data_IF_416478478354
#
_entry.id   IF_416478478354
#
_cell.length_a   1.000
_cell.length_b   1.000
_cell.length_c   1.000
_cell.angle_alpha   90.00
_cell.angle_beta   90.00
_cell.angle_gamma   90.00
#
_symmetry.space_group_name_H-M   'P 1'
#
loop_
_entity.id
_entity.type
_entity.pdbx_description
1 polymer ?
#
# COMPACT_ATOMS: atom_id res chain seq x y z
N UNK A 1 10.26 10.54 -14.88
CA UNK A 1 10.25 10.94 -16.14
C UNK A 1 11.88 11.76 -15.98
N UNK A 2 12.04 11.59 -17.04
CA UNK A 2 12.96 12.44 -17.77
C UNK A 2 13.04 13.03 -19.37
N UNK A 3 12.97 13.99 -19.38
CA UNK A 3 13.11 14.88 -20.60
C UNK A 3 14.84 15.88 -20.56
N UNK A 4 15.30 15.74 -21.83
CA UNK A 4 16.04 16.52 -21.74
C UNK A 4 15.87 17.53 -23.83
N UNK A 5 16.98 18.46 -23.98
CA UNK A 5 16.89 18.93 -25.19
C UNK A 5 16.14 20.73 -25.12
N UNK A 6 15.81 21.33 -23.99
CA UNK A 6 15.45 22.53 -24.02
C UNK A 6 17.03 23.27 -23.39
N UNK A 7 16.48 24.20 -23.06
CA UNK A 7 17.52 25.88 -23.10
C UNK A 7 18.13 25.59 -21.58
N UNK A 8 19.11 25.83 -21.33
CA UNK A 8 19.31 25.83 -19.85
C UNK A 8 19.20 26.62 -19.08
N UNK A 9 18.59 26.36 -17.74
CA UNK A 9 18.12 26.99 -16.84
C UNK A 9 16.12 27.47 -17.12
N UNK A 10 15.92 26.97 -18.50
CA UNK A 10 14.75 27.41 -18.98
C UNK A 10 13.64 27.09 -18.15
N UNK A 11 12.41 28.03 -17.82
CA UNK A 11 11.32 26.91 -17.21
C UNK A 11 10.56 26.34 -18.64
N UNK A 12 10.11 24.66 -17.91
CA UNK A 12 9.22 23.71 -18.81
C UNK A 12 7.92 23.44 -18.46
N UNK A 13 6.81 23.68 -19.43
CA UNK A 13 5.42 23.15 -18.92
C UNK A 13 5.44 21.76 -19.22
N UNK A 14 4.78 21.13 -18.04
CA UNK A 14 4.27 20.00 -18.73
C UNK A 14 2.74 20.01 -19.32
N UNK A 15 2.46 19.69 -19.91
CA UNK A 15 0.70 19.64 -20.43
C UNK A 15 0.38 18.10 -20.56
N UNK A 16 -1.11 18.09 -19.78
CA UNK A 16 -1.46 16.53 -20.39
C UNK A 16 -2.85 16.70 -21.21
N UNK A 17 -2.96 16.05 -22.04
CA UNK A 17 -3.90 15.58 -23.55
C UNK A 17 -3.84 16.98 -24.50
N UNK A 18 -2.02 17.14 -24.44
CA UNK A 18 -2.02 17.85 -25.36
C UNK A 18 -2.60 18.21 -26.83
N UNK A 19 -2.74 19.26 -27.24
CA UNK A 19 -3.10 20.18 -28.32
C UNK A 19 -4.94 19.09 -28.32
N UNK A 20 -5.73 18.70 -27.17
CA UNK A 20 -7.03 18.70 -26.63
C UNK A 20 -7.59 19.88 -26.14
N UNK A 21 -8.97 19.90 -26.42
CA UNK A 21 -10.01 21.28 -26.19
C UNK A 21 -9.91 20.94 -24.67
N UNK A 22 -9.50 20.11 -24.03
CA UNK A 22 -9.63 20.02 -22.49
C UNK A 22 -8.07 19.39 -22.26
N UNK A 23 -6.83 19.74 -22.63
CA UNK A 23 -5.61 19.88 -22.37
C UNK A 23 -5.48 20.85 -20.76
N UNK A 24 -4.59 20.12 -20.03
CA UNK A 24 -4.22 20.53 -18.56
C UNK A 24 -3.06 20.93 -18.31
N UNK A 25 -2.29 21.95 -18.03
CA UNK A 25 -1.17 22.07 -17.59
C UNK A 25 -1.25 21.20 -15.65
N UNK A 26 -0.04 20.65 -15.64
CA UNK A 26 0.31 19.53 -14.92
C UNK A 26 0.86 19.98 -14.26
N UNK A 27 2.69 20.46 -14.01
CA UNK A 27 3.30 21.25 -13.14
C UNK A 27 3.90 22.20 -14.57
N UNK A 28 4.93 22.80 -13.60
CA UNK A 28 6.08 23.32 -14.42
C UNK A 28 7.45 22.98 -13.39
N UNK A 29 8.44 22.61 -14.30
CA UNK A 29 9.72 22.35 -13.87
C UNK A 29 10.75 23.52 -14.43
N UNK A 30 11.95 23.11 -14.24
CA UNK A 30 13.07 23.93 -14.48
C UNK A 30 14.12 23.01 -14.98
N UNK A 31 14.53 23.59 -16.57
CA UNK A 31 16.22 22.67 -16.57
C UNK A 31 17.06 22.97 -15.93
N UNK A 32 18.06 22.25 -15.86
CA UNK A 32 19.17 22.34 -15.44
C UNK A 32 20.42 23.29 -16.54
N UNK A 33 21.43 23.60 -16.14
CA UNK A 33 22.38 24.17 -16.60
C UNK A 33 22.86 23.22 -18.12
N UNK A 34 22.24 21.89 -18.20
CA UNK A 34 22.40 21.25 -19.68
C UNK A 34 20.98 21.35 -20.54
N UNK A 35 20.55 21.84 -19.80
CA UNK A 35 18.73 21.89 -20.98
C UNK A 35 17.98 20.68 -20.11
N UNK A 36 18.37 19.56 -19.39
CA UNK A 36 17.76 18.55 -18.94
C UNK A 36 16.72 18.57 -17.70
N UNK A 37 16.45 17.64 -17.72
CA UNK A 37 15.21 17.18 -16.35
C UNK A 37 14.88 15.93 -15.79
N UNK A 38 15.42 15.62 -14.43
CA UNK A 38 14.43 14.80 -14.00
C UNK A 38 13.52 14.75 -12.75
N UNK A 39 12.16 14.55 -12.97
CA UNK A 39 11.22 14.94 -11.59
C UNK A 39 10.64 13.38 -11.59
N UNK A 40 9.70 13.24 -10.38
CA UNK A 40 8.58 12.43 -10.45
C UNK A 40 7.37 13.29 -10.68
N UNK A 41 6.21 13.07 -11.15
CA UNK A 41 5.16 14.50 -11.21
C UNK A 41 3.56 12.99 -10.80
N UNK A 42 3.12 14.00 -10.47
CA UNK A 42 1.86 12.87 -9.79
C UNK A 42 0.66 13.30 -11.60
N UNK A 43 0.90 12.19 -12.07
CA UNK A 43 -0.06 12.45 -13.29
C UNK A 43 -1.26 12.20 -13.04
N UNK A 44 -2.34 13.76 -13.67
CA UNK A 44 -3.82 13.77 -13.32
C UNK A 44 -4.58 12.60 -14.19
N UNK A 45 -5.90 11.78 -13.49
CA UNK A 45 -6.26 11.41 -14.32
C UNK A 45 -7.20 11.77 -15.78
N UNK A 46 -7.46 10.72 -16.56
CA UNK A 46 -7.66 11.74 -18.08
C UNK A 46 -8.88 10.02 -18.15
N UNK A 47 -10.04 10.55 -18.84
CA UNK A 47 -11.26 9.80 -19.04
C UNK A 47 -10.65 9.34 -19.91
N UNK A 48 -10.78 7.41 -19.89
CA UNK A 48 -10.77 6.60 -21.11
C UNK A 48 -11.30 6.64 -21.97
N UNK A 49 -10.78 6.76 -23.05
CA UNK A 49 -11.18 6.91 -24.72
C UNK A 49 -10.69 5.64 -25.12
N UNK A 50 -11.19 5.84 -26.72
CA UNK A 50 -11.09 4.69 -27.09
C UNK A 50 -9.85 4.44 -28.05
N UNK A 51 -8.72 5.42 -27.82
CA UNK A 51 -7.37 4.96 -28.33
C UNK A 51 -6.42 4.71 -27.17
N UNK A 52 -6.99 4.51 -25.94
CA UNK A 52 -6.72 3.55 -24.77
C UNK A 52 -4.85 4.48 -24.42
N UNK A 53 -4.92 5.67 -24.96
CA UNK A 53 -3.47 6.68 -24.23
C UNK A 53 -3.52 7.92 -24.35
N UNK A 54 -3.14 8.87 -23.61
CA UNK A 54 -2.84 9.88 -23.57
C UNK A 54 -1.78 10.71 -24.43
N UNK A 55 -2.13 11.86 -24.94
CA UNK A 55 -0.61 12.54 -25.22
C UNK A 55 -0.19 13.60 -24.04
N UNK A 56 0.99 13.66 -24.03
CA UNK A 56 1.51 14.87 -22.96
C UNK A 56 2.63 15.50 -23.69
N UNK A 57 2.92 16.89 -23.76
CA UNK A 57 3.85 17.45 -24.14
C UNK A 57 4.45 18.14 -22.83
N UNK A 58 6.11 18.51 -23.07
CA UNK A 58 7.00 19.12 -22.58
C UNK A 58 7.50 20.38 -23.16
N UNK A 59 7.06 21.62 -22.81
CA UNK A 59 6.71 22.78 -23.59
C UNK A 59 7.91 24.20 -22.79
N UNK A 60 8.91 24.41 -23.65
CA UNK A 60 10.22 25.29 -23.03
C UNK A 60 9.19 26.74 -23.24
N UNK A 61 9.60 27.00 -21.94
CA UNK A 61 9.12 28.85 -22.16
C UNK A 61 9.85 29.90 -22.83
N UNK A 62 10.95 30.09 -23.12
CA UNK A 62 11.81 30.59 -23.17
C UNK A 62 12.34 29.77 -24.91
N UNK A 63 12.37 28.63 -25.02
CA UNK A 63 13.13 28.11 -26.60
C UNK A 63 11.32 27.94 -27.72
N UNK A 64 10.52 27.75 -26.72
CA UNK A 64 9.06 27.86 -27.58
C UNK A 64 9.72 25.89 -28.20
N UNK A 65 10.34 25.17 -28.04
CA UNK A 65 10.63 23.47 -27.96
C UNK A 65 9.58 23.25 -27.79
N UNK A 66 8.89 22.37 -28.21
CA UNK A 66 7.25 20.95 -27.52
C UNK A 66 8.24 19.61 -28.01
N UNK A 67 8.48 19.14 -26.96
CA UNK A 67 8.62 17.34 -27.05
C UNK A 67 7.13 16.87 -26.49
N UNK A 68 6.98 15.51 -27.53
CA UNK A 68 5.62 14.60 -26.97
C UNK A 68 5.95 13.65 -26.89
N UNK A 69 5.26 12.94 -26.08
CA UNK A 69 5.01 11.95 -26.26
C UNK A 69 3.44 11.27 -25.13
N UNK A 70 3.07 9.55 -25.80
CA UNK A 70 2.28 9.21 -25.34
C UNK A 70 2.23 8.11 -24.03
N UNK A 71 1.34 8.06 -23.28
CA UNK A 71 1.30 6.64 -22.02
C UNK A 71 -0.02 6.21 -22.02
N UNK A 72 0.02 5.02 -22.40
CA UNK A 72 -1.45 3.74 -21.94
C UNK A 72 -2.41 4.46 -21.03
N UNK A 73 -2.93 4.70 -21.17
CA UNK A 73 -4.51 4.48 -20.40
C UNK A 73 -4.91 3.50 -19.58
N UNK A 74 -4.35 3.31 -18.18
CA UNK A 74 -4.37 2.11 -17.41
C UNK A 74 -5.14 2.50 -16.26
N UNK A 75 -6.38 2.29 -15.52
CA UNK A 75 -7.31 1.96 -14.88
C UNK A 75 -6.51 1.51 -13.68
N UNK A 76 -6.32 2.53 -12.78
CA UNK A 76 -5.72 2.37 -11.36
C UNK A 76 -6.58 3.05 -10.35
N UNK A 77 -5.80 2.53 -9.22
CA UNK A 77 -6.90 2.99 -7.63
C UNK A 77 -5.80 2.47 -6.57
N UNK A 78 -5.75 3.60 -5.86
CA UNK A 78 -4.90 3.90 -4.77
C UNK A 78 -5.67 4.22 -4.05
N UNK A 79 -5.35 3.91 -2.41
CA UNK A 79 -5.21 5.31 -1.46
C UNK A 79 -4.65 6.37 -0.88
N UNK A 80 -5.71 7.57 -0.35
CA UNK A 80 -5.51 8.58 -0.29
C UNK A 80 -4.37 9.11 0.42
N UNK A 81 -4.04 8.07 1.59
CA UNK A 81 -3.06 8.42 2.62
C UNK A 81 -2.06 6.90 2.52
N UNK A 82 -1.92 6.42 1.36
CA UNK A 82 -0.91 5.20 1.11
C UNK A 82 0.56 5.35 0.98
N UNK A 83 1.42 5.08 0.88
CA UNK A 83 3.09 4.97 0.64
C UNK A 83 2.41 3.51 -0.55
N UNK A 84 2.55 3.20 -1.60
CA UNK A 84 2.26 3.37 -3.02
C UNK A 84 2.06 1.98 -3.24
N UNK A 85 1.68 0.77 -2.19
CA UNK A 85 1.53 -0.53 -1.86
C UNK A 85 0.30 -1.13 -1.54
N UNK A 86 -0.51 -0.41 -0.81
CA UNK A 86 -1.47 -1.01 -0.18
C UNK A 86 -1.66 -0.01 1.38
N UNK A 87 -2.67 -0.50 2.39
CA UNK A 87 -2.63 0.47 3.62
C UNK A 87 -3.27 -0.67 4.47
N UNK A 88 -3.41 -0.26 6.16
CA UNK A 88 -3.64 -0.93 7.02
C UNK A 88 -4.44 -0.37 7.61
N UNK A 89 -5.65 -1.10 8.13
CA UNK A 89 -6.86 -0.54 9.11
C UNK A 89 -7.29 -1.87 9.69
N UNK A 90 -8.60 -1.48 10.26
CA UNK A 90 -9.32 -3.02 10.86
C UNK A 90 -10.98 -2.46 10.49
N UNK A 91 -11.92 -3.30 10.69
CA UNK A 91 -13.08 -3.17 10.68
C UNK A 91 -13.79 -1.92 11.24
N UNK A 92 -14.49 -1.24 10.70
CA UNK A 92 -15.03 0.27 10.94
C UNK A 92 -14.49 1.63 10.81
N UNK A 93 -13.07 1.62 10.39
CA UNK A 93 -12.13 2.28 10.42
C UNK A 93 -12.80 3.05 8.54
N UNK A 94 -12.75 4.36 8.38
CA UNK A 94 -13.27 4.48 7.29
C UNK A 94 -11.71 4.98 6.34
N UNK A 95 -12.31 3.87 5.08
CA UNK A 95 -10.98 4.10 4.08
C UNK A 95 -11.69 5.46 2.88
N UNK A 96 -10.44 5.91 2.44
CA UNK A 96 -10.66 6.66 0.90
C UNK A 96 -9.67 6.28 0.29
N UNK A 97 -10.18 6.19 -0.99
CA UNK A 97 -9.71 5.34 -2.20
C UNK A 97 -10.00 6.78 -3.68
N UNK A 98 -8.98 6.64 -4.27
CA UNK A 98 -9.17 6.97 -5.91
C UNK A 98 -8.82 5.91 -6.54
N UNK A 99 -10.10 6.14 -7.27
CA UNK A 99 -9.70 5.08 -8.83
C UNK A 99 -9.24 6.41 -10.14
N UNK A 100 -8.91 5.88 -10.72
CA UNK A 100 -8.30 6.71 -11.94
C UNK A 100 -8.77 6.28 -13.67
N UNK A 101 -8.89 6.58 -14.41
CA UNK A 101 -8.58 6.69 -15.36
C UNK A 101 -9.66 5.86 -16.25
N UNK A 102 -11.10 5.98 -15.70
CA UNK A 102 -12.51 5.16 -16.02
C UNK A 102 -13.09 6.10 -17.29
N UNK A 103 -14.09 5.68 -18.05
CA UNK A 103 -14.71 6.34 -19.14
C UNK A 103 -15.63 7.39 -18.33
N UNK A 104 -15.42 8.27 -18.73
CA UNK A 104 -16.02 9.84 -17.66
C UNK A 104 -18.05 9.20 -17.82
N UNK A 105 -17.98 9.71 -16.81
CA UNK A 105 -19.57 9.37 -16.38
C UNK A 105 -20.41 8.04 -16.13
N UNK A 106 -19.47 7.24 -15.99
CA UNK A 106 -19.64 5.59 -15.77
C UNK A 106 -19.91 5.37 -14.24
N UNK A 107 -20.78 3.94 -13.96
CA UNK A 107 -20.51 3.67 -12.49
C UNK A 107 -19.12 2.64 -12.50
N UNK A 108 -18.86 2.72 -11.25
CA UNK A 108 -17.37 2.42 -11.31
C UNK A 108 -18.29 1.47 -9.95
N UNK A 109 -17.43 0.13 -9.60
CA UNK A 109 -17.65 -0.47 -8.40
C UNK A 109 -16.31 -0.86 -7.42
N UNK A 110 -16.12 -0.82 -6.16
CA UNK A 110 -14.72 -0.71 -5.49
C UNK A 110 -14.99 -2.27 -4.80
N UNK A 111 -14.59 -2.92 -4.69
CA UNK A 111 -14.75 -4.53 -4.37
C UNK A 111 -13.21 -5.13 -3.27
N UNK A 112 -13.51 -5.40 -2.28
CA UNK A 112 -12.84 -6.22 -1.32
C UNK A 112 -13.25 -7.65 -1.52
N UNK A 113 -12.17 -8.45 -2.19
CA UNK A 113 -11.93 -10.04 -3.12
C UNK A 113 -13.47 -10.00 -3.61
N UNK A 114 -13.76 -9.58 -4.33
CA UNK A 114 -15.00 -9.19 -4.73
C UNK A 114 -16.34 -9.14 -4.46
N UNK A 115 -16.57 -8.41 -2.88
CA UNK A 115 -17.68 -7.96 -2.34
C UNK A 115 -17.66 -6.66 -2.29
N UNK A 116 -18.94 -6.19 -3.54
CA UNK A 116 -18.57 -4.62 -3.80
C UNK A 116 -19.10 -4.03 -2.42
N UNK A 117 -17.67 -2.87 -2.34
CA UNK A 117 -17.69 -2.32 -0.98
C UNK A 117 -18.50 -0.45 -1.27
N UNK A 118 -17.95 -0.46 -2.25
CA UNK A 118 -18.63 1.49 -3.11
C UNK A 118 -19.15 0.88 -4.36
N UNK A 119 -20.04 2.39 -4.85
CA UNK A 119 -20.39 2.33 -6.11
C UNK A 119 -20.45 3.43 -6.28
N UNK A 120 -19.71 3.91 -7.30
CA UNK A 120 -19.98 5.79 -7.61
C UNK A 120 -19.51 5.98 -8.62
N UNK A 121 -19.88 7.28 -9.74
CA UNK A 121 -19.94 7.62 -10.70
C UNK A 121 -18.23 8.58 -11.04
N UNK A 122 -17.84 8.20 -11.94
CA UNK A 122 -16.65 9.12 -12.59
C UNK A 122 -16.76 10.25 -13.11
N UNK A 123 -16.05 10.97 -12.54
CA UNK A 123 -15.80 12.64 -13.29
C UNK A 123 -15.32 12.67 -14.38
N UNK A 124 -15.22 13.51 -15.01
CA UNK A 124 -15.08 14.45 -16.30
C UNK A 124 -13.78 14.02 -16.84
N UNK A 125 -12.99 13.26 -15.78
CA UNK A 125 -11.49 13.22 -15.77
C UNK A 125 -11.61 11.71 -15.36
N UNK A 126 -12.63 10.75 -15.43
CA UNK A 126 -12.42 9.14 -15.36
C UNK A 126 -12.07 9.27 -13.62
N UNK A 127 -12.13 10.12 -12.80
CA UNK A 127 -12.04 9.37 -11.47
C UNK A 127 -13.15 9.35 -10.31
N UNK A 128 -12.57 8.32 -9.85
CA UNK A 128 -13.77 7.90 -8.50
C UNK A 128 -12.96 8.60 -7.33
N UNK A 129 -13.51 9.29 -6.72
CA UNK A 129 -12.87 9.58 -5.00
C UNK A 129 -14.10 8.51 -3.85
N UNK A 130 -13.75 7.75 -3.40
CA UNK A 130 -14.51 6.81 -2.84
C UNK A 130 -14.51 7.20 -1.08
N UNK A 131 -15.12 7.07 -0.27
CA UNK A 131 -15.25 6.89 1.09
C UNK A 131 -16.28 5.75 1.66
N UNK A 132 -15.63 4.70 2.64
CA UNK A 132 -16.66 4.07 3.40
C UNK A 132 -16.13 3.31 3.94
N UNK A 133 -16.30 2.50 5.06
CA UNK A 133 -16.61 1.88 6.54
C UNK A 133 -15.60 0.75 6.17
N UNK A 134 -14.99 -0.04 6.13
CA UNK A 134 -14.25 -0.78 6.22
C UNK A 134 -14.88 -1.85 6.60
N UNK A 135 -15.46 -3.57 5.99
CA UNK A 135 -16.02 -4.29 6.50
C UNK A 135 -15.57 -5.00 7.33
N UNK A 136 -16.39 -6.04 8.47
CA UNK A 136 -15.68 -6.79 8.75
C UNK A 136 -15.47 -8.07 7.87
N UNK A 137 -13.83 -8.86 8.65
CA UNK A 137 -13.26 -9.63 7.87
C UNK A 137 -13.53 -10.97 7.49
N UNK A 138 -14.64 -10.95 8.32
CA UNK A 138 -15.43 -12.80 8.09
C UNK A 138 -16.36 -12.65 6.46
N UNK A 139 -16.50 -10.74 6.87
CA UNK A 139 -17.72 -10.62 5.18
C UNK A 139 -16.66 -10.60 4.17
N UNK A 140 -15.76 -10.56 3.40
CA UNK A 140 -15.22 -10.29 2.77
C UNK A 140 -13.37 -11.07 2.46
N UNK A 141 -13.31 -12.11 3.71
CA UNK A 141 -12.29 -13.34 3.68
C UNK A 141 -12.28 -14.30 4.09
N UNK A 142 -12.27 -15.35 4.49
CA UNK A 142 -12.37 -16.83 4.92
C UNK A 142 -11.25 -16.79 6.46
N UNK A 143 -10.66 -15.52 5.98
CA UNK A 143 -9.78 -15.04 7.78
C UNK A 143 -8.70 -14.08 7.34
N UNK A 144 -7.93 -14.47 5.97
CA UNK A 144 -6.86 -13.86 5.60
C UNK A 144 -6.61 -12.92 5.64
N UNK A 145 -6.15 -11.61 6.13
CA UNK A 145 -6.21 -10.58 6.09
C UNK A 145 -5.73 -9.34 5.38
N UNK A 146 -5.20 -10.30 3.77
CA UNK A 146 -4.71 -9.44 2.75
C UNK A 146 -5.78 -9.60 1.64
N UNK A 147 -6.31 -8.54 1.49
CA UNK A 147 -7.11 -7.98 0.59
C UNK A 147 -7.37 -7.55 -0.80
N UNK A 148 -7.51 -8.18 -1.92
CA UNK A 148 -7.39 -7.45 -3.24
C UNK A 148 -8.57 -6.13 -3.51
N UNK A 149 -8.30 -5.59 -3.42
CA UNK A 149 -9.26 -4.29 -4.07
C UNK A 149 -9.14 -3.91 -5.31
N UNK A 150 -10.13 -3.79 -6.01
CA UNK A 150 -10.51 -3.83 -7.44
C UNK A 150 -11.27 -2.49 -7.52
N UNK A 151 -11.24 -1.94 -8.67
CA UNK A 151 -12.06 -0.95 -8.94
C UNK A 151 -12.59 -1.39 -10.45
N UNK A 152 -14.12 -1.37 -10.63
CA UNK A 152 -14.44 -1.99 -11.94
C UNK A 152 -15.59 -1.25 -12.74
N UNK A 153 -15.33 -0.49 -13.60
CA UNK A 153 -16.02 0.21 -14.87
C UNK A 153 -17.75 -0.80 -15.31
N UNK A 154 -18.84 -0.38 -15.09
CA UNK A 154 -19.62 -1.00 -15.41
C UNK A 154 -20.24 -0.55 -16.85
N UNK A 155 -19.93 0.01 -17.11
CA UNK A 155 -20.13 -0.13 -18.59
C UNK A 155 -18.97 -0.23 -20.14
N UNK A 156 -17.72 0.04 -19.34
CA UNK A 156 -16.29 -0.36 -20.00
C UNK A 156 -16.20 -1.26 -19.70
N UNK A 157 -16.41 -2.36 -18.87
CA UNK A 157 -15.56 -3.21 -18.16
C UNK A 157 -13.83 -3.24 -17.91
N UNK A 158 -13.85 -2.31 -18.11
CA UNK A 158 -12.67 -1.71 -17.69
C UNK A 158 -12.28 -2.25 -16.14
N UNK A 159 -10.89 -2.84 -15.39
CA UNK A 159 -10.55 -3.10 -14.48
C UNK A 159 -9.44 -2.62 -13.80
N UNK A 160 -9.04 -1.20 -12.57
CA UNK A 160 -8.50 -0.98 -12.09
C UNK A 160 -8.00 -2.18 -10.82
N UNK A 161 -7.08 -2.98 -11.40
CA UNK A 161 -6.65 -4.37 -10.63
C UNK A 161 -5.24 -4.36 -10.51
N UNK A 162 -4.26 -3.40 -9.86
CA UNK A 162 -3.03 -2.68 -10.66
C UNK A 162 -2.52 -4.14 -10.83
N UNK A 163 -1.70 -3.85 -11.88
CA UNK A 163 -0.99 -5.03 -12.56
C UNK A 163 -0.33 -6.47 -11.99
N UNK A 164 -0.16 -7.80 -12.43
CA UNK A 164 -0.82 -9.06 -11.91
C UNK A 164 0.84 -8.58 -11.02
N UNK A 165 1.82 -8.16 -11.12
CA UNK A 165 2.98 -7.45 -10.30
C UNK A 165 2.89 -6.76 -9.20
N UNK A 166 1.81 -5.77 -9.17
CA UNK A 166 1.74 -4.87 -7.58
C UNK A 166 0.40 -4.69 -7.76
N UNK A 167 -0.40 -5.36 -7.18
CA UNK A 167 -1.63 -5.25 -6.96
C UNK A 167 -1.92 -4.18 -5.80
N UNK A 168 -3.21 -3.65 -5.83
CA UNK A 168 -3.48 -2.94 -4.68
C UNK A 168 -4.13 -3.48 -3.57
N UNK A 169 -3.59 -3.60 -2.48
CA UNK A 169 -3.63 -4.29 -1.10
C UNK A 169 -4.33 -3.93 0.41
N UNK A 170 -5.32 -4.26 0.69
CA UNK A 170 -5.61 -3.50 1.96
C UNK A 170 -5.15 -4.59 2.96
N UNK A 171 -4.84 -4.23 4.00
CA UNK A 171 -4.31 -5.36 4.98
C UNK A 171 -5.08 -4.90 6.09
N UNK A 172 -5.77 -6.14 6.14
CA UNK A 172 -6.34 -5.64 8.29
C UNK A 172 -5.45 -6.24 9.25
N UNK A 173 -5.68 -5.09 9.91
CA UNK A 173 -4.35 -5.26 11.47
C UNK A 173 -4.84 -6.11 11.96
N UNK A 174 -3.09 -6.89 11.97
CA UNK A 174 -3.12 -8.19 12.33
C UNK A 174 -3.25 -8.36 13.70
N UNK A 175 -3.77 -9.27 14.72
CA UNK A 175 -3.48 -9.98 15.90
C UNK A 175 -3.14 -10.75 16.62
N UNK A 176 -1.87 -10.51 17.86
CA UNK A 176 -1.01 -11.46 18.29
C UNK A 176 -1.41 -11.56 19.81
N UNK A 177 -1.79 -12.52 20.37
CA UNK A 177 -1.62 -13.40 21.64
C UNK A 177 -1.06 -14.22 22.36
N UNK A 178 -0.97 -14.20 23.36
CA UNK A 178 -0.06 -14.55 24.25
C UNK A 178 -0.62 -15.25 25.48
N UNK A 179 -0.44 -16.84 25.65
CA UNK A 179 -1.07 -17.52 26.59
C UNK A 179 0.22 -18.46 27.34
N UNK A 180 0.65 -18.79 28.68
CA UNK A 180 0.02 -17.44 29.16
C UNK A 180 0.70 -16.13 29.23
N UNK A 181 0.55 -14.99 29.45
CA UNK A 181 0.61 -13.49 29.60
C UNK A 181 2.11 -13.01 30.05
N UNK A 182 2.29 -14.20 31.68
CA UNK A 182 3.01 -13.86 32.98
C UNK A 182 3.69 -15.47 32.84
N UNK A 183 4.77 -15.53 33.91
CA UNK A 183 5.19 -16.45 34.60
C UNK A 183 6.98 -16.57 34.70
N UNK A 184 7.16 -17.09 35.41
CA UNK A 184 9.26 -17.85 35.47
C UNK A 184 9.60 -17.46 34.34
N UNK A 185 10.74 -17.79 34.03
CA UNK A 185 12.03 -18.28 33.65
C UNK A 185 11.63 -19.55 33.14
N UNK A 186 11.57 -20.24 31.93
CA UNK A 186 11.56 -21.78 31.51
C UNK A 186 9.42 -21.73 31.15
N UNK A 187 8.87 -20.67 31.01
CA UNK A 187 7.44 -20.69 31.17
C UNK A 187 7.49 -21.23 29.50
N UNK A 188 6.38 -22.23 29.18
CA UNK A 188 6.02 -22.25 28.08
C UNK A 188 4.72 -21.67 27.41
N UNK A 189 5.14 -20.31 26.44
CA UNK A 189 4.05 -19.40 26.14
C UNK A 189 3.57 -20.43 24.49
N UNK A 190 1.86 -20.06 24.71
CA UNK A 190 1.49 -20.71 23.09
C UNK A 190 1.65 -19.25 22.63
N UNK A 191 1.42 -19.29 21.70
CA UNK A 191 1.66 -17.93 20.63
C UNK A 191 0.17 -18.29 19.57
N UNK A 192 -0.54 -17.26 19.70
CA UNK A 192 -1.70 -17.36 18.54
C UNK A 192 -1.46 -16.23 18.21
N UNK A 193 -1.76 -15.99 16.35
CA UNK A 193 -2.09 -14.75 15.24
C UNK A 193 -3.06 -14.87 14.39
N UNK A 194 -3.53 -14.21 14.35
CA UNK A 194 -4.55 -14.08 13.34
C UNK A 194 -4.79 -12.62 12.43
N UNK A 195 -5.22 -12.99 11.33
CA UNK A 195 -5.92 -11.97 10.34
C UNK A 195 -4.05 -11.29 9.54
N UNK A 196 -3.09 -12.28 9.77
CA UNK A 196 -2.12 -12.24 8.90
C UNK A 196 -1.87 -12.14 6.93
N UNK A 197 -1.53 -11.97 6.16
CA UNK A 197 -1.72 -12.85 4.85
C UNK A 197 -1.93 -14.17 4.94
N UNK A 198 -2.28 -14.38 4.01
CA UNK A 198 -2.32 -15.91 3.97
C UNK A 198 -1.00 -17.12 3.65
N UNK A 199 -0.25 -18.04 4.00
CA UNK A 199 0.28 -18.64 3.38
C UNK A 199 2.14 -17.84 3.15
N UNK A 200 2.10 -17.36 4.61
CA UNK A 200 3.25 -16.37 4.93
C UNK A 200 4.29 -17.20 5.93
N UNK A 201 5.52 -16.21 5.43
CA UNK A 201 6.48 -17.03 6.37
C UNK A 201 7.24 -15.85 6.89
N UNK A 202 7.65 -15.74 8.52
CA UNK A 202 7.79 -14.55 9.12
C UNK A 202 8.76 -14.75 9.83
N UNK A 203 9.85 -13.95 10.86
CA UNK A 203 10.01 -14.14 12.16
C UNK A 203 9.33 -13.69 13.35
N UNK A 204 8.92 -14.61 14.37
CA UNK A 204 8.39 -14.50 15.69
C UNK A 204 9.73 -14.21 16.34
N UNK A 205 9.51 -12.45 16.75
CA UNK A 205 11.32 -12.25 17.63
C UNK A 205 10.96 -11.90 18.96
N UNK A 206 11.71 -12.27 19.68
CA UNK A 206 11.84 -11.31 21.14
C UNK A 206 12.34 -10.01 21.37
N UNK A 207 11.90 -9.48 22.23
CA UNK A 207 12.21 -8.09 22.21
C UNK A 207 12.05 -7.68 23.85
N UNK A 208 13.45 -7.67 24.62
CA UNK A 208 13.36 -7.02 26.48
C UNK A 208 13.65 -5.97 26.57
N UNK A 209 14.01 -5.36 27.60
CA UNK A 209 14.40 -4.35 28.38
C UNK A 209 15.49 -4.80 28.13
N UNK A 210 16.72 -4.92 27.01
CA UNK A 210 17.67 -4.63 26.97
C UNK A 210 18.62 -3.80 27.23
N UNK A 211 19.39 -3.64 28.42
CA UNK A 211 19.71 -2.07 28.74
C UNK A 211 20.13 -1.25 27.66
N UNK A 212 20.12 -0.08 27.48
CA UNK A 212 19.98 0.76 26.89
C UNK A 212 21.33 1.16 26.13
N UNK A 213 21.82 0.29 25.17
CA UNK A 213 22.87 0.91 24.23
C UNK A 213 21.75 1.24 22.53
N UNK A 214 21.44 2.26 22.50
CA UNK A 214 20.69 2.60 21.02
C UNK A 214 20.97 1.90 20.21
N UNK A 215 22.32 1.62 20.30
CA UNK A 215 23.11 1.15 18.78
C UNK A 215 23.03 -0.32 18.30
N UNK A 216 22.65 -0.99 19.49
CA UNK A 216 22.69 -2.67 19.11
C UNK A 216 21.03 -3.16 19.61
N UNK A 217 20.90 -4.01 18.39
CA UNK A 217 19.85 -5.02 18.68
C UNK A 217 20.17 -5.98 19.23
N UNK A 218 20.36 -6.36 20.40
CA UNK A 218 20.54 -7.65 20.64
C UNK A 218 19.57 -8.95 20.93
N UNK A 219 19.50 -9.32 20.00
CA UNK A 219 18.22 -10.46 19.70
C UNK A 219 19.33 -11.42 20.21
N UNK A 220 19.03 -12.16 21.30
CA UNK A 220 20.01 -13.49 21.74
C UNK A 220 19.73 -14.64 20.65
N UNK A 221 20.84 -15.10 20.66
CA UNK A 221 20.53 -16.07 19.75
C UNK A 221 19.27 -17.35 20.22
N UNK A 222 18.41 -17.75 18.95
CA UNK A 222 17.44 -18.96 18.98
C UNK A 222 16.21 -17.76 19.61
N UNK A 223 16.28 -16.46 19.75
CA UNK A 223 15.13 -15.93 20.34
C UNK A 223 14.11 -15.81 18.92
N UNK A 224 14.36 -16.39 17.62
CA UNK A 224 13.59 -16.25 16.85
C UNK A 224 12.84 -17.42 16.33
N UNK A 225 11.33 -17.77 16.15
CA UNK A 225 10.82 -18.76 15.84
C UNK A 225 10.07 -18.28 14.48
N UNK A 226 10.52 -19.13 13.70
CA UNK A 226 9.64 -19.20 12.05
C UNK A 226 8.85 -19.56 12.11
N UNK A 227 7.60 -18.84 11.58
CA UNK A 227 6.13 -19.05 11.62
C UNK A 227 5.85 -19.02 10.33
N UNK A 228 4.51 -19.68 9.76
CA UNK A 228 4.31 -20.15 8.59
C UNK A 228 2.41 -19.87 9.15
N UNK A 229 1.93 -18.79 8.53
CA UNK A 229 0.75 -18.65 8.34
C UNK A 229 0.02 -19.66 7.38
N UNK A 230 -1.50 -20.26 8.04
CA UNK A 230 -2.17 -21.20 7.41
C UNK A 230 -3.08 -20.39 6.08
N UNK A 231 -3.75 -21.01 5.52
CA UNK A 231 -4.59 -20.40 4.21
C UNK A 231 -5.92 -19.45 4.51
N UNK A 232 -6.40 -19.28 5.74
CA UNK A 232 -7.26 -18.22 6.74
C UNK A 232 -6.09 -17.29 7.18
N UNK A 233 -4.97 -17.14 7.02
CA UNK A 233 -4.05 -16.04 7.94
C UNK A 233 -3.62 -16.42 9.03
N UNK A 234 -3.75 -17.22 10.06
CA UNK A 234 -3.91 -17.87 11.20
C UNK A 234 -2.57 -19.04 10.97
N UNK A 235 -1.79 -18.42 12.46
CA UNK A 235 -1.13 -19.62 13.10
C UNK A 235 -0.78 -19.84 14.77
N UNK A 236 -0.53 -21.02 14.97
CA UNK A 236 -0.22 -21.29 16.59
C UNK A 236 0.88 -21.71 16.75
N UNK A 237 1.73 -21.05 17.56
CA UNK A 237 3.15 -21.95 17.82
C UNK A 237 3.48 -21.71 19.53
N UNK A 238 4.74 -22.29 19.94
CA UNK A 238 4.94 -22.18 21.44
C UNK A 238 6.73 -22.04 21.30
N UNK A 239 6.88 -20.45 21.97
CA UNK A 239 7.82 -19.87 22.72
C UNK A 239 8.19 -20.62 24.10
N UNK A 240 9.34 -20.19 24.68
CA UNK A 240 10.21 -20.53 25.68
C UNK A 240 10.60 -19.56 26.34
N UNK A 241 10.03 -19.07 27.93
CA UNK A 241 10.42 -17.67 27.90
C UNK A 241 12.23 -18.29 28.90
N UNK A 242 12.98 -18.59 28.33
CA UNK A 242 14.74 -18.84 28.85
C UNK A 242 15.24 -17.19 28.85
N UNK A 243 15.70 -17.61 30.56
CA UNK A 243 16.52 -16.54 31.09
C UNK A 243 15.96 -15.08 31.30
N UNK A 244 14.12 -15.09 30.89
CA UNK A 244 13.97 -13.48 31.65
C UNK A 244 14.08 -13.32 33.05
N UNK A 245 14.29 -11.98 33.15
CA UNK A 245 14.66 -11.52 34.48
C UNK A 245 13.18 -11.11 35.00
N UNK A 246 13.02 -11.45 36.45
CA UNK A 246 11.65 -11.59 36.99
C UNK A 246 11.19 -10.04 37.11
N UNK A 247 10.24 -9.70 36.96
CA UNK A 247 9.49 -8.39 36.94
C UNK A 247 10.20 -7.30 35.79
N UNK A 248 10.46 -7.75 35.12
CA UNK A 248 10.57 -7.02 33.46
C UNK A 248 9.19 -7.08 32.51
N UNK A 249 8.92 -6.76 31.61
CA UNK A 249 8.46 -6.64 30.58
C UNK A 249 8.78 -7.32 29.66
N UNK A 250 8.46 -7.85 28.14
CA UNK A 250 9.01 -8.24 27.00
C UNK A 250 8.07 -8.53 26.29
N UNK A 251 8.45 -8.16 24.84
CA UNK A 251 7.68 -7.94 23.55
C UNK A 251 7.65 -8.94 22.55
N UNK A 252 7.23 -9.82 22.28
CA UNK A 252 6.85 -10.77 21.37
C UNK A 252 6.52 -9.97 20.10
N UNK A 253 7.08 -9.97 19.12
CA UNK A 253 7.06 -9.14 17.79
C UNK A 253 6.70 -10.10 16.59
N UNK A 254 5.90 -10.21 15.81
CA UNK A 254 5.87 -10.58 14.80
C UNK A 254 5.60 -9.18 13.67
N UNK A 255 6.92 -9.62 12.94
CA UNK A 255 6.88 -8.87 12.37
C UNK A 255 7.05 -9.38 10.33
N UNK A 256 6.04 -9.05 9.49
CA UNK A 256 5.91 -9.52 7.99
C UNK A 256 6.10 -8.55 7.64
N UNK A 257 6.88 -8.53 6.62
CA UNK A 257 7.97 -7.85 5.52
C UNK A 257 7.70 -8.37 3.97
N UNK A 258 6.67 -9.12 3.63
CA UNK A 258 6.13 -9.24 2.55
C UNK A 258 5.25 -8.55 1.74
N UNK A 259 6.05 -8.24 0.94
CA UNK A 259 5.76 -7.31 -0.56
C UNK A 259 6.21 -5.71 0.13
N UNK A 260 7.31 -5.62 0.84
CA UNK A 260 7.77 -4.25 1.28
C UNK A 260 6.94 -3.55 2.51
N UNK A 261 5.91 -3.94 3.17
CA UNK A 261 5.23 -3.71 4.38
C UNK A 261 5.74 -3.84 5.48
N UNK A 262 6.24 -3.22 6.55
CA UNK A 262 6.13 -3.79 7.72
C UNK A 262 4.97 -3.80 9.12
N UNK A 263 4.41 -4.92 9.18
CA UNK A 263 3.58 -4.65 9.89
C UNK A 263 3.83 -5.42 11.59
N UNK A 264 4.52 -4.88 11.69
CA UNK A 264 4.97 -5.22 13.46
C UNK A 264 3.75 -5.04 14.27
N UNK A 265 3.25 -6.24 14.78
CA UNK A 265 2.32 -6.32 15.58
C UNK A 265 3.08 -6.99 17.00
N UNK A 266 2.68 -6.38 18.02
CA UNK A 266 3.96 -6.92 19.40
C UNK A 266 2.70 -7.21 20.47
N UNK A 267 2.92 -8.23 21.06
CA UNK A 267 1.84 -8.82 22.70
C UNK A 267 2.96 -8.44 23.73
N UNK A 268 2.86 -8.87 25.02
CA UNK A 268 3.62 -8.65 25.84
C UNK A 268 3.19 -9.99 26.93
N UNK A 269 4.43 -9.77 27.27
CA UNK A 269 5.35 -10.85 28.54
C UNK A 269 5.59 -10.26 29.98
N UNK A 270 5.18 -10.37 31.05
CA UNK A 270 5.49 -9.99 32.05
C UNK A 270 6.59 -11.42 32.91
N UNK A 271 7.74 -11.57 33.06
CA UNK A 271 8.44 -12.08 34.04
C UNK A 271 8.19 -12.35 35.22
N UNK A 272 8.13 -13.27 36.31
CA UNK A 272 7.64 -13.38 37.54
C UNK A 272 8.79 -14.08 38.24
#
# INVERSE_FOLDING_TARGET
>A
MYIDGFGANETIQIVDRYQQSNQVNVTTLTADATGAVISVIDWPSTAHNDADQVTFAAIGQATQIALSATHPLDPAITGYDSYPFGTIGKAGDTLRLIAFDFVAGEQVQITFNDKVVYTGTSDINGAVAASFVVPPLEDVSSGAGNIKVKAIGLSSNLVADLSPWLPFIFYYQPTLMLTPTTGPSGTTITVTGAHFPAGTYFPLAWDGPFTPNPDYYYYPADTYALISTDQDGNFTTTIQADGLVSGQTYHVTASDFTYGFSSAITATFVAQ
#
